data_IF_062140320422
#
_entry.id   IF_062140320422
#
_cell.length_a   1.000
_cell.length_b   1.000
_cell.length_c   1.000
_cell.angle_alpha   90.00
_cell.angle_beta   90.00
_cell.angle_gamma   90.00
#
_symmetry.space_group_name_H-M   'P 1'
#
loop_
_entity.id
_entity.type
_entity.pdbx_description
1 polymer ?
#
# COMPACT_ATOMS: atom_id res chain seq x y z
N UNK A 1 -14.39 3.03 32.52
CA UNK A 1 -15.08 2.56 31.30
C UNK A 1 -13.93 1.70 30.86
N UNK A 2 -13.90 0.39 30.40
CA UNK A 2 -12.34 -0.54 30.23
C UNK A 2 -11.51 0.15 28.98
N UNK A 3 -10.16 0.07 29.23
CA UNK A 3 -9.59 0.25 28.20
C UNK A 3 -9.24 -0.57 26.69
N UNK A 4 -9.57 -0.76 26.06
CA UNK A 4 -9.52 -1.26 25.00
C UNK A 4 -8.25 -2.22 24.55
N UNK A 5 -7.14 -1.38 24.92
CA UNK A 5 -5.58 -1.89 25.29
C UNK A 5 -5.01 -2.75 26.19
N UNK A 6 -5.49 -2.67 27.59
CA UNK A 6 -4.80 -3.13 28.49
C UNK A 6 -5.94 -3.45 29.30
N UNK A 7 -7.26 -3.40 29.32
CA UNK A 7 -8.35 -3.69 30.09
C UNK A 7 -8.71 -3.00 31.06
N UNK A 8 -7.72 -2.12 31.37
CA UNK A 8 -7.68 -1.42 32.95
C UNK A 8 -9.00 -0.52 32.86
N UNK A 9 -9.67 -0.25 33.97
CA UNK A 9 -10.89 0.40 34.08
C UNK A 9 -9.85 2.08 34.60
N UNK A 10 -10.46 3.09 33.59
CA UNK A 10 -10.52 4.66 34.15
C UNK A 10 -11.61 5.66 33.60
N UNK A 11 -11.54 6.85 34.36
CA UNK A 11 -12.48 8.03 33.42
C UNK A 11 -12.13 8.82 32.91
N UNK A 12 -10.32 8.48 32.53
CA UNK A 12 -9.42 9.66 31.80
C UNK A 12 -9.54 10.12 30.30
N UNK A 13 -9.00 10.92 30.11
CA UNK A 13 -8.91 10.70 28.27
C UNK A 13 -8.46 10.14 27.52
N UNK A 14 -6.91 9.73 28.38
CA UNK A 14 -5.83 8.90 28.11
C UNK A 14 -5.54 8.14 29.39
N UNK A 15 -5.92 6.41 28.68
CA UNK A 15 -5.21 5.39 29.69
C UNK A 15 -3.74 5.57 30.84
N UNK A 16 -4.34 5.89 31.83
CA UNK A 16 -2.55 5.71 32.87
C UNK A 16 -1.94 4.51 32.77
N UNK A 17 -2.36 3.82 32.59
CA UNK A 17 -1.75 2.70 32.62
C UNK A 17 -1.12 2.39 31.00
N UNK A 18 -1.53 2.47 30.21
CA UNK A 18 -0.90 1.99 28.76
C UNK A 18 -0.76 3.31 27.84
N UNK A 19 -1.54 4.16 28.02
CA UNK A 19 -1.36 5.56 27.12
C UNK A 19 -2.52 5.78 25.85
N UNK A 20 -3.43 4.78 25.93
CA UNK A 20 -4.58 4.59 24.38
C UNK A 20 -5.87 5.96 25.07
N UNK A 21 -5.79 6.55 23.33
CA UNK A 21 -6.91 7.46 24.05
C UNK A 21 -8.55 6.91 24.38
N UNK A 22 -9.15 7.30 24.82
CA UNK A 22 -10.32 6.56 25.36
C UNK A 22 -11.24 6.70 24.35
N UNK A 23 -11.46 7.95 23.58
CA UNK A 23 -12.34 7.80 22.40
C UNK A 23 -11.71 7.38 20.98
N UNK A 24 -11.47 6.10 20.76
CA UNK A 24 -11.31 5.41 19.39
C UNK A 24 -12.10 5.53 18.73
N UNK A 25 -12.71 6.87 18.13
CA UNK A 25 -13.67 6.98 16.58
C UNK A 25 -13.28 5.85 15.48
N UNK A 26 -14.53 5.51 14.91
CA UNK A 26 -14.37 4.93 14.00
C UNK A 26 -13.81 5.83 13.02
N UNK A 27 -12.81 5.06 12.08
CA UNK A 27 -11.69 5.58 10.93
C UNK A 27 -12.76 6.17 10.01
N UNK A 28 -12.50 7.38 9.78
CA UNK A 28 -12.91 8.33 9.27
C UNK A 28 -11.76 9.48 7.90
N UNK A 29 -12.08 9.65 7.18
CA UNK A 29 -11.15 10.36 6.16
C UNK A 29 -10.48 11.65 6.73
N UNK A 30 -10.80 12.51 8.13
CA UNK A 30 -10.39 13.50 8.61
C UNK A 30 -9.34 12.87 9.35
N UNK A 31 -10.02 11.83 10.21
CA UNK A 31 -9.23 10.95 11.23
C UNK A 31 -7.89 10.28 10.26
N UNK A 32 -7.81 9.80 9.42
CA UNK A 32 -6.72 9.18 8.56
C UNK A 32 -5.88 10.16 8.31
N UNK A 33 -6.45 11.23 7.42
CA UNK A 33 -4.93 12.95 7.29
C UNK A 33 -4.49 13.22 8.61
N UNK A 34 -5.27 13.66 9.46
CA UNK A 34 -4.47 14.57 10.58
C UNK A 34 -4.09 13.62 11.17
N UNK A 35 -4.20 11.98 11.39
CA UNK A 35 -3.09 11.39 12.10
C UNK A 35 -2.03 11.13 11.76
N UNK A 36 -1.83 11.17 10.06
CA UNK A 36 -0.85 11.15 9.13
C UNK A 36 0.41 12.07 9.16
N UNK A 37 0.11 13.17 9.42
CA UNK A 37 0.67 14.47 9.66
C UNK A 37 1.63 13.75 10.83
N UNK A 38 0.68 13.95 11.78
CA UNK A 38 1.47 13.96 13.32
C UNK A 38 2.41 12.51 13.24
N UNK A 39 1.72 11.47 12.79
CA UNK A 39 2.50 9.84 12.31
C UNK A 39 4.00 10.04 12.38
N UNK A 40 3.84 11.27 11.14
CA UNK A 40 5.57 11.67 10.54
C UNK A 40 6.29 11.89 11.50
N UNK A 41 6.09 12.56 12.38
CA UNK A 41 6.77 13.79 13.67
C UNK A 41 6.99 12.49 15.16
N UNK A 42 5.61 12.55 15.20
CA UNK A 42 6.00 11.26 15.92
C UNK A 42 6.57 10.12 15.93
N UNK A 43 7.56 9.63 15.49
CA UNK A 43 7.95 8.55 15.20
C UNK A 43 8.35 7.97 16.25
N UNK A 44 7.56 7.78 17.44
CA UNK A 44 7.98 7.34 18.86
C UNK A 44 7.88 5.34 18.63
N UNK A 45 9.06 5.01 18.24
CA UNK A 45 9.29 3.56 18.38
C UNK A 45 8.90 2.83 17.93
N UNK A 46 7.82 2.73 17.03
CA UNK A 46 7.08 1.62 15.95
C UNK A 46 7.93 1.28 14.65
N UNK A 47 8.50 2.08 14.04
CA UNK A 47 8.22 1.18 12.66
C UNK A 47 8.60 0.03 12.45
N UNK A 48 10.14 -0.66 12.47
CA UNK A 48 10.65 -1.64 12.87
C UNK A 48 9.90 -2.74 13.33
N UNK A 49 9.24 -2.72 14.50
CA UNK A 49 8.50 -3.08 14.98
C UNK A 49 7.04 -3.76 14.18
N UNK A 50 6.44 -2.48 13.55
CA UNK A 50 5.08 -2.93 12.88
C UNK A 50 5.91 -3.54 11.38
N UNK A 51 6.61 -3.00 10.95
CA UNK A 51 7.67 -4.16 9.98
C UNK A 51 7.84 -5.56 9.95
N UNK A 52 8.27 -5.68 11.14
CA UNK A 52 8.11 -6.78 11.84
C UNK A 52 7.06 -7.98 11.76
N UNK A 53 6.08 -7.46 12.84
CA UNK A 53 4.96 -7.67 12.95
C UNK A 53 3.67 -7.71 11.56
N UNK A 54 4.23 -7.16 10.56
CA UNK A 54 3.22 -7.52 9.63
C UNK A 54 3.62 -8.44 8.72
N UNK A 55 5.16 -8.61 9.01
CA UNK A 55 5.75 -9.95 8.53
C UNK A 55 5.25 -11.18 8.94
N UNK A 56 5.24 -11.16 10.31
CA UNK A 56 4.68 -12.50 11.22
C UNK A 56 3.44 -12.32 11.86
N UNK A 57 2.79 -11.29 11.46
CA UNK A 57 0.98 -11.85 11.97
C UNK A 57 0.44 -10.55 11.39
N UNK A 58 0.44 -10.27 10.02
CA UNK A 58 -0.12 -9.12 9.17
C UNK A 58 -1.62 -8.77 9.79
N UNK A 59 -2.31 -10.09 9.72
CA UNK A 59 -3.88 -10.08 10.29
C UNK A 59 -4.39 -9.56 11.38
N UNK A 60 -3.16 -9.38 12.66
CA UNK A 60 -3.46 -9.49 13.96
C UNK A 60 -3.45 -7.82 13.82
N UNK A 61 -2.01 -7.25 13.69
CA UNK A 61 -1.68 -6.16 13.60
C UNK A 61 -2.75 -4.99 12.73
N UNK A 62 -2.92 -4.97 11.78
CA UNK A 62 -3.86 -4.52 11.03
C UNK A 62 -5.69 -4.32 11.77
N UNK A 63 -5.95 -5.83 12.38
CA UNK A 63 -7.25 -5.93 12.80
C UNK A 63 -7.64 -5.24 14.58
N UNK A 64 -6.37 -5.07 14.95
CA UNK A 64 -6.70 -4.16 16.21
C UNK A 64 -6.29 -3.07 15.83
N UNK A 65 -5.58 -2.44 14.80
CA UNK A 65 -5.74 -0.77 14.74
C UNK A 65 -6.89 -0.18 13.96
N UNK A 66 -7.28 -1.46 13.24
CA UNK A 66 -9.48 -0.99 12.80
C UNK A 66 -10.02 -0.60 13.86
N UNK A 67 -9.77 -2.02 15.17
CA UNK A 67 -10.48 -2.07 16.35
C UNK A 67 -10.52 -1.11 17.40
N UNK A 68 -9.26 -0.23 17.05
CA UNK A 68 -9.29 1.16 17.71
C UNK A 68 -8.02 0.88 18.45
N UNK A 69 -7.20 -0.15 18.43
CA UNK A 69 -5.51 -0.14 19.86
C UNK A 69 -4.65 0.18 18.58
N UNK A 70 -4.62 1.79 18.63
CA UNK A 70 -3.82 2.39 17.59
C UNK A 70 -2.27 3.16 18.42
N UNK A 71 -1.99 2.89 19.85
CA UNK A 71 -0.98 2.91 20.56
C UNK A 71 -0.11 1.73 20.10
N UNK A 72 1.60 2.30 19.76
CA UNK A 72 2.68 1.48 19.24
C UNK A 72 2.26 1.15 17.72
N UNK A 73 0.91 1.31 16.86
CA UNK A 73 1.06 0.71 15.51
C UNK A 73 0.97 2.34 15.17
N UNK A 74 2.37 1.65 13.70
CA UNK A 74 2.39 3.13 13.00
C UNK A 74 1.32 3.42 12.22
N UNK A 75 1.26 5.25 11.80
CA UNK A 75 0.37 5.25 11.30
C UNK A 75 -0.24 4.61 9.44
N UNK A 76 -1.01 3.93 9.02
CA UNK A 76 -0.81 3.57 7.70
C UNK A 76 -0.74 3.88 6.72
N UNK A 77 -1.12 5.21 6.49
CA UNK A 77 -0.68 6.04 5.46
C UNK A 77 1.01 6.70 5.71
N UNK A 78 1.37 6.94 6.80
CA UNK A 78 2.89 7.33 6.99
C UNK A 78 3.74 6.64 6.58
N UNK A 79 3.27 4.87 6.80
CA UNK A 79 3.64 3.69 7.20
C UNK A 79 4.11 3.15 5.34
N UNK A 80 3.03 3.60 4.74
CA UNK A 80 3.10 3.37 2.75
C UNK A 80 3.92 4.78 2.74
N UNK A 81 3.41 5.63 3.08
CA UNK A 81 4.29 6.98 2.14
C UNK A 81 6.03 6.87 2.78
N UNK A 82 6.63 6.52 4.25
CA UNK A 82 7.89 6.13 4.14
C UNK A 82 8.46 5.35 3.47
N UNK A 83 7.68 3.88 3.49
CA UNK A 83 8.17 2.63 2.81
C UNK A 83 8.55 3.11 1.34
N UNK A 84 7.69 3.82 0.74
CA UNK A 84 7.22 4.70 -0.92
C UNK A 84 8.73 5.28 -0.74
N UNK A 85 8.68 6.26 0.27
CA UNK A 85 10.44 7.26 0.26
C UNK A 85 11.55 6.66 0.09
N UNK A 86 12.00 5.44 1.00
CA UNK A 86 12.92 4.33 1.58
C UNK A 86 12.98 3.92 -0.19
N UNK A 87 12.37 3.76 -0.46
CA UNK A 87 12.20 2.79 -2.31
C UNK A 87 12.53 3.99 -2.69
N UNK A 88 11.79 4.94 -3.26
CA UNK A 88 12.30 6.28 -4.24
C UNK A 88 14.07 7.03 -4.53
N UNK A 89 14.78 6.88 -2.49
CA UNK A 89 15.64 7.17 -2.39
C UNK A 89 16.32 6.08 -3.03
N UNK A 90 16.50 4.80 -2.30
CA UNK A 90 17.57 3.74 -2.81
C UNK A 90 17.11 3.19 -4.38
N UNK A 91 16.45 2.73 -5.14
CA UNK A 91 16.02 2.74 -6.65
C UNK A 91 16.72 3.97 -7.06
N UNK A 92 16.90 5.26 -6.87
CA UNK A 92 17.41 6.65 -7.11
C UNK A 92 18.97 6.60 -7.25
N UNK A 93 19.42 6.06 -6.05
CA UNK A 93 20.84 5.69 -5.82
C UNK A 93 21.67 4.44 -6.66
N UNK A 94 20.81 3.70 -6.97
CA UNK A 94 21.15 2.20 -7.38
C UNK A 94 20.99 2.56 -9.23
N UNK A 95 20.06 3.37 -9.62
CA UNK A 95 20.12 3.51 -11.12
C UNK A 95 21.32 4.97 -11.25
N UNK A 96 21.64 5.25 -10.38
CA UNK A 96 22.87 6.27 -10.58
C UNK A 96 24.40 5.77 -11.22
N UNK A 97 24.26 4.28 -10.39
CA UNK A 97 25.45 3.19 -10.66
C UNK A 97 25.50 2.45 -11.76
N UNK A 98 24.27 2.44 -12.92
CA UNK A 98 24.51 1.33 -13.83
C UNK A 98 23.27 1.82 -14.74
N UNK A 99 23.33 2.52 -16.10
CA UNK A 99 22.43 3.32 -17.08
C UNK A 99 22.31 1.72 -17.54
N UNK A 100 20.70 1.43 -17.76
CA UNK A 100 19.74 0.55 -18.44
C UNK A 100 20.13 0.33 -19.80
N UNK A 101 21.17 -0.21 -20.54
CA UNK A 101 20.84 -0.74 -21.90
C UNK A 101 19.50 -1.00 -22.19
N UNK A 102 18.67 -0.02 -22.95
CA UNK A 102 17.59 -0.51 -23.85
C UNK A 102 17.59 -1.53 -24.48
N UNK A 103 17.56 -2.66 -24.86
CA UNK A 103 17.40 -3.69 -25.65
C UNK A 103 16.99 -3.23 -26.55
N UNK A 104 17.50 -2.59 -27.69
CA UNK A 104 16.58 -2.28 -28.91
C UNK A 104 15.64 -3.26 -30.09
N UNK A 105 14.90 -3.06 -29.64
CA UNK A 105 13.33 -4.32 -29.69
C UNK A 105 12.62 -3.79 -31.49
N UNK A 106 12.44 -2.13 -30.93
CA UNK A 106 11.69 -1.58 -32.32
C UNK A 106 12.27 -1.17 -32.71
N UNK A 107 12.26 -1.23 -34.28
CA UNK A 107 12.68 -1.23 -35.36
C UNK A 107 11.84 0.09 -35.99
N UNK A 108 10.27 0.55 -35.85
CA UNK A 108 9.55 1.19 -35.95
C UNK A 108 10.14 2.70 -35.34
N UNK A 109 10.53 3.43 -36.07
CA UNK A 109 11.52 5.32 -35.62
C UNK A 109 10.47 6.05 -34.45
N UNK A 110 8.68 5.81 -35.00
CA UNK A 110 7.84 6.20 -34.42
C UNK A 110 7.55 5.82 -33.45
N UNK A 111 7.34 4.47 -33.23
CA UNK A 111 6.97 3.85 -32.47
C UNK A 111 8.12 3.42 -31.15
N UNK A 112 9.19 3.93 -31.47
CA UNK A 112 10.30 3.84 -30.49
C UNK A 112 10.48 5.20 -30.06
N UNK A 113 9.80 6.65 -30.52
CA UNK A 113 10.09 7.89 -29.76
C UNK A 113 8.74 8.01 -28.83
N UNK A 114 7.59 7.35 -29.24
CA UNK A 114 6.17 7.32 -28.34
C UNK A 114 7.19 6.80 -27.07
N UNK A 115 7.50 5.17 -27.37
CA UNK A 115 8.00 4.11 -26.07
C UNK A 115 8.78 4.85 -25.22
N UNK A 116 9.71 6.02 -26.02
CA UNK A 116 10.84 6.38 -24.91
C UNK A 116 10.13 7.64 -24.44
N UNK A 117 9.05 8.38 -24.92
CA UNK A 117 8.40 9.19 -24.16
C UNK A 117 7.71 8.90 -23.07
N UNK A 118 6.30 7.77 -23.46
CA UNK A 118 5.49 6.75 -22.50
C UNK A 118 6.87 6.62 -21.45
N UNK A 119 7.73 5.68 -21.62
CA UNK A 119 8.59 5.00 -20.40
C UNK A 119 9.19 5.77 -19.99
N UNK A 120 9.59 7.42 -20.25
CA UNK A 120 10.32 8.18 -19.31
C UNK A 120 9.72 8.80 -18.63
N UNK A 121 7.96 9.42 -19.18
CA UNK A 121 6.99 9.59 -18.36
C UNK A 121 6.51 8.61 -17.19
N UNK A 122 6.30 7.06 -17.65
CA UNK A 122 6.45 6.35 -16.57
C UNK A 122 6.86 5.85 -15.51
N UNK A 123 8.44 6.00 -15.69
CA UNK A 123 9.79 5.89 -15.00
C UNK A 123 9.66 6.90 -13.48
N UNK A 124 9.05 8.36 -14.19
CA UNK A 124 9.27 9.66 -12.91
C UNK A 124 8.02 9.59 -12.34
N UNK A 125 6.76 9.22 -12.70
CA UNK A 125 5.49 9.71 -11.90
C UNK A 125 4.74 7.94 -11.59
N UNK A 126 5.95 6.70 -12.00
CA UNK A 126 5.06 5.36 -11.77
C UNK A 126 5.00 5.36 -9.89
N UNK A 127 5.98 6.21 -9.62
CA UNK A 127 6.37 5.60 -8.10
C UNK A 127 5.38 6.43 -7.52
N UNK A 128 4.87 7.37 -7.94
CA UNK A 128 3.90 8.37 -6.71
C UNK A 128 2.88 7.73 -7.50
N UNK A 129 2.41 7.15 -8.56
CA UNK A 129 1.11 6.74 -8.85
C UNK A 129 0.93 5.09 -7.84
N UNK A 130 2.21 5.09 -7.19
CA UNK A 130 1.88 3.47 -6.47
C UNK A 130 1.12 3.66 -5.34
N UNK A 131 1.19 4.83 -4.53
CA UNK A 131 0.39 5.38 -3.32
C UNK A 131 -0.60 5.35 -3.98
N UNK A 132 -1.40 6.45 -5.11
CA UNK A 132 -2.21 6.10 -5.59
C UNK A 132 -3.11 4.83 -5.58
N UNK A 133 -2.67 4.03 -6.15
CA UNK A 133 -3.47 2.36 -6.76
C UNK A 133 -3.90 1.85 -5.31
N UNK A 134 -3.64 2.60 -4.30
CA UNK A 134 -4.55 1.73 -2.99
C UNK A 134 -5.71 1.74 -3.17
N UNK A 135 -6.49 3.00 -3.26
CA UNK A 135 -7.88 3.85 -4.01
C UNK A 135 -8.40 2.76 -4.29
N UNK A 136 -7.92 1.82 -5.92
CA UNK A 136 -8.58 1.11 -6.41
C UNK A 136 -8.84 -0.15 -5.80
N UNK A 137 -7.66 -0.55 -5.18
CA UNK A 137 -7.59 -1.74 -4.29
C UNK A 137 -8.34 -1.84 -3.29
N UNK A 138 -8.48 -0.65 -2.28
CA UNK A 138 -9.60 -0.61 -1.10
C UNK A 138 -10.62 -0.55 -1.86
N UNK A 139 -10.95 -0.16 -2.78
CA UNK A 139 -12.31 -0.26 -3.51
C UNK A 139 -12.57 -1.59 -3.92
N UNK A 140 -12.20 -2.53 -4.47
CA UNK A 140 -12.33 -3.80 -4.95
C UNK A 140 -12.87 -5.22 -3.73
N UNK A 141 -11.47 -4.33 -2.84
CA UNK A 141 -11.78 -5.30 -1.48
C UNK A 141 -13.06 -4.95 -0.46
N UNK A 142 -13.95 -4.06 -0.53
CA UNK A 142 -14.83 -3.51 0.29
C UNK A 142 -15.91 -4.05 -0.81
N UNK A 143 -15.77 -4.11 -1.77
CA UNK A 143 -17.01 -4.69 -3.00
C UNK A 143 -17.10 -6.06 -2.81
N UNK A 144 -15.87 -6.58 -2.45
CA UNK A 144 -16.46 -8.37 -2.49
C UNK A 144 -16.22 -9.02 -0.96
N UNK A 145 -15.17 -7.98 -0.59
CA UNK A 145 -15.50 -8.65 1.51
C UNK A 145 -16.51 -8.03 1.91
N UNK A 146 -16.72 -6.95 1.83
CA UNK A 146 -18.06 -6.15 2.57
C UNK A 146 -17.91 -6.35 4.01
N UNK A 147 -16.73 -6.15 4.20
CA UNK A 147 -16.57 -6.61 6.19
C UNK A 147 -16.13 -5.39 7.05
N UNK A 148 -15.82 -4.09 6.39
CA UNK A 148 -15.37 -2.69 6.89
C UNK A 148 -15.64 -1.77 6.07
N UNK A 149 -15.79 -0.81 6.81
CA UNK A 149 -15.93 0.47 5.85
C UNK A 149 -14.84 0.95 4.99
N UNK A 150 -15.25 1.59 3.73
CA UNK A 150 -14.09 2.56 2.96
C UNK A 150 -12.64 2.25 3.60
N UNK A 151 -13.07 3.05 4.38
CA UNK A 151 -11.33 4.01 4.85
C UNK A 151 -10.59 3.12 5.64
N UNK A 152 -11.57 2.05 6.32
CA UNK A 152 -11.00 0.69 6.84
C UNK A 152 -10.72 0.12 6.04
N UNK A 153 -11.08 -0.39 5.33
CA UNK A 153 -10.37 -1.05 3.44
C UNK A 153 -9.37 -0.02 2.46
N UNK A 154 -8.83 1.03 3.09
CA UNK A 154 -8.00 2.17 2.56
C UNK A 154 -6.99 1.75 3.36
N UNK A 155 -7.22 1.91 5.03
CA UNK A 155 -6.34 1.10 6.16
C UNK A 155 -5.53 -0.10 5.72
N UNK A 156 -6.28 -0.99 5.39
CA UNK A 156 -6.07 -2.08 4.78
C UNK A 156 -4.73 -2.14 3.86
N UNK A 157 -5.39 -1.36 3.05
CA UNK A 157 -4.40 -1.04 1.73
C UNK A 157 -3.11 -0.48 2.05
N UNK A 158 -3.13 0.13 2.54
CA UNK A 158 -2.25 1.35 3.25
C UNK A 158 -1.33 0.59 3.97
N UNK A 159 -1.25 -0.60 4.56
CA UNK A 159 -0.38 -1.12 5.42
C UNK A 159 0.08 -2.19 4.51
N UNK A 160 -0.54 -2.90 3.89
CA UNK A 160 -0.26 -3.86 2.57
C UNK A 160 0.48 -3.83 1.36
N UNK A 161 0.15 -2.54 0.86
CA UNK A 161 0.94 -1.82 -0.26
C UNK A 161 2.66 -0.84 0.55
N UNK A 162 2.44 -0.81 1.90
CA UNK A 162 3.91 -0.33 2.40
C UNK A 162 4.58 -1.59 2.00
N UNK A 163 4.29 -2.53 2.99
CA UNK A 163 4.61 -3.83 3.32
C UNK A 163 5.31 -4.85 2.00
N UNK A 164 4.26 -4.69 0.66
CA UNK A 164 5.05 -5.17 -0.68
C UNK A 164 5.75 -4.13 -1.20
N UNK A 165 6.08 -2.92 -0.90
CA UNK A 165 6.95 -2.20 -1.09
C UNK A 165 8.12 -2.39 -0.78
N UNK A 166 8.13 -2.73 0.84
CA UNK A 166 9.68 -3.28 1.35
C UNK A 166 10.33 -4.79 0.74
N UNK A 167 9.20 -5.47 0.23
CA UNK A 167 9.59 -6.69 -0.45
C UNK A 167 10.04 -6.34 -1.57
N UNK A 168 9.14 -5.15 -2.45
CA UNK A 168 9.84 -4.70 -3.99
C UNK A 168 11.60 -4.01 -3.69
N UNK A 169 11.30 -3.25 -2.81
CA UNK A 169 12.70 -3.25 -2.67
C UNK A 169 14.12 -3.86 -2.49
N UNK A 170 13.70 -4.77 -1.42
CA UNK A 170 14.81 -5.79 -1.29
C UNK A 170 15.06 -6.56 -2.64
N UNK A 171 13.97 -6.65 -3.20
CA UNK A 171 13.99 -7.51 -4.48
C UNK A 171 14.65 -6.33 -5.95
N UNK A 172 14.49 -5.14 -5.53
CA UNK A 172 15.01 -4.25 -6.85
C UNK A 172 16.24 -4.20 -6.34
N UNK A 173 17.43 -4.60 -5.46
CA UNK A 173 18.68 -4.80 -5.23
C UNK A 173 19.73 -6.01 -6.04
N UNK A 174 18.64 -6.61 -6.50
CA UNK A 174 19.09 -7.95 -7.16
C UNK A 174 18.84 -7.86 -8.59
N UNK A 175 17.21 -7.58 -8.75
CA UNK A 175 16.83 -6.73 -10.00
C UNK A 175 16.21 -6.00 -10.25
N UNK A 176 16.91 -4.97 -10.99
CA UNK A 176 16.32 -3.29 -11.36
C UNK A 176 15.02 -3.43 -12.10
N UNK A 177 14.44 -3.76 -11.55
CA UNK A 177 12.35 -3.84 -12.08
C UNK A 177 11.84 -2.59 -11.25
N UNK A 178 10.73 -2.52 -11.79
CA UNK A 178 10.10 -1.20 -11.53
C UNK A 178 9.03 -1.97 -10.12
N UNK A 179 8.18 -1.28 -9.24
CA UNK A 179 6.80 -1.97 -8.59
C UNK A 179 6.30 -2.15 -9.33
N UNK A 180 5.51 -1.34 -9.95
CA UNK A 180 4.71 -1.91 -10.62
C UNK A 180 4.55 -3.21 -11.64
N UNK A 181 5.57 -3.31 -12.21
CA UNK A 181 5.78 -4.17 -13.08
C UNK A 181 6.66 -5.47 -12.64
N UNK A 182 6.72 -5.68 -10.95
CA UNK A 182 7.34 -6.99 -10.16
C UNK A 182 6.25 -7.68 -9.66
N UNK A 183 6.08 -9.19 -10.53
CA UNK A 183 5.02 -9.81 -10.19
C UNK A 183 5.26 -10.42 -8.75
N UNK A 184 6.59 -10.84 -8.13
CA UNK A 184 6.82 -10.83 -6.86
C UNK A 184 6.33 -9.69 -5.79
N UNK A 185 5.71 -8.37 -6.17
CA UNK A 185 5.18 -7.65 -5.49
C UNK A 185 3.63 -8.14 -5.22
N UNK A 186 3.03 -8.29 -6.60
CA UNK A 186 1.94 -8.61 -6.52
C UNK A 186 1.81 -10.09 -5.98
N UNK A 187 2.36 -11.06 -6.04
CA UNK A 187 2.05 -12.53 -4.91
C UNK A 187 2.37 -12.07 -3.96
N UNK A 188 2.98 -10.86 -2.93
CA UNK A 188 3.31 -10.39 -1.72
C UNK A 188 1.89 -10.02 -1.53
N UNK A 189 1.11 -9.31 -2.19
CA UNK A 189 -0.22 -8.16 -1.95
C UNK A 189 -1.26 -9.50 -1.86
N UNK A 190 -1.31 -10.87 -2.78
CA UNK A 190 -2.05 -11.47 -2.81
C UNK A 190 -2.17 -12.52 -1.51
N UNK A 191 -0.74 -12.83 -1.00
CA UNK A 191 -0.83 -13.60 0.09
C UNK A 191 -1.14 -12.53 1.53
N UNK A 192 -0.61 -11.71 1.47
CA UNK A 192 -0.77 -10.54 2.67
C UNK A 192 -2.33 -10.38 2.86
N UNK A 193 -3.22 -10.14 1.52
CA UNK A 193 -4.81 -9.77 1.16
C UNK A 193 -5.35 -10.92 1.40
N UNK A 194 -4.74 -12.11 1.41
CA UNK A 194 -5.38 -13.40 1.93
C UNK A 194 -5.10 -13.61 3.43
N UNK A 195 -3.82 -13.10 3.86
CA UNK A 195 -4.03 -13.33 5.33
C UNK A 195 -4.78 -12.66 6.01
N UNK A 196 -5.06 -11.18 5.92
CA UNK A 196 -6.19 -10.22 6.56
C UNK A 196 -7.74 -11.17 6.49
N UNK A 197 -7.54 -11.45 5.32
CA UNK A 197 -9.36 -11.84 4.67
C UNK A 197 -9.67 -13.43 5.13
N UNK A 198 -8.78 -14.06 4.78
CA UNK A 198 -8.86 -15.46 5.37
C UNK A 198 -10.10 -15.51 6.69
N UNK A 199 -11.27 -16.33 6.17
CA UNK A 199 -11.98 -16.90 7.19
C UNK A 199 -11.98 -18.76 7.47
N UNK A 200 -11.52 -18.85 9.03
CA UNK A 200 -11.16 -20.32 9.20
C UNK A 200 -12.27 -21.35 8.90
N UNK A 201 -13.80 -20.98 8.90
CA UNK A 201 -14.80 -21.78 8.60
C UNK A 201 -15.11 -22.28 7.00
N UNK A 202 -14.45 -21.40 6.03
CA UNK A 202 -14.58 -21.25 4.36
C UNK A 202 -13.22 -20.73 3.97
N UNK A 203 -12.48 -22.03 4.05
CA UNK A 203 -11.18 -21.13 3.49
C UNK A 203 -11.07 -20.86 1.47
N UNK A 204 -12.18 -22.44 1.24
CA UNK A 204 -12.26 -22.11 -0.10
C UNK A 204 -13.26 -20.89 -0.80
N UNK A 205 -13.98 -20.25 -0.08
CA UNK A 205 -14.61 -19.18 -0.20
C UNK A 205 -13.55 -17.89 -0.13
N UNK A 206 -12.66 -18.22 0.92
CA UNK A 206 -11.95 -16.57 1.21
C UNK A 206 -10.64 -16.43 0.26
N UNK A 207 -10.41 -17.65 -0.53
CA UNK A 207 -9.72 -17.68 -1.78
C UNK A 207 -9.96 -17.86 -3.26
N UNK A 208 -10.75 -17.86 -3.23
CA UNK A 208 -12.08 -17.14 -4.36
C UNK A 208 -12.70 -15.51 -4.36
N UNK A 209 -12.96 -14.97 -3.08
CA UNK A 209 -13.00 -13.71 -2.96
C UNK A 209 -11.56 -12.92 -3.14
N UNK A 210 -10.41 -13.20 -2.74
CA UNK A 210 -8.88 -12.89 -2.64
C UNK A 210 -8.79 -12.60 -4.41
N UNK A 211 -8.75 -13.77 -4.85
CA UNK A 211 -8.71 -13.96 -6.56
C UNK A 211 -9.32 -13.13 -7.07
N UNK A 212 -10.93 -12.78 -7.04
CA UNK A 212 -11.90 -11.77 -7.78
C UNK A 212 -11.09 -10.41 -7.45
N UNK A 213 -10.84 -10.16 -6.71
CA UNK A 213 -10.93 -8.99 -6.09
C UNK A 213 -9.24 -8.60 -6.80
N UNK A 214 -8.41 -9.18 -6.48
CA UNK A 214 -6.83 -9.19 -7.48
C UNK A 214 -7.03 -9.05 -8.78
N UNK A 215 -8.15 -9.98 -9.39
CA UNK A 215 -8.67 -9.36 -10.87
C UNK A 215 -8.76 -8.71 -11.04
N UNK A 216 -9.95 -7.98 -11.13
CA UNK A 216 -10.62 -6.72 -10.95
C UNK A 216 -9.82 -5.90 -10.83
N UNK A 217 -9.03 -5.43 -9.69
CA UNK A 217 -7.81 -4.82 -9.30
C UNK A 217 -6.49 -4.32 -10.09
N UNK A 218 -6.31 -5.75 -10.98
CA UNK A 218 -5.40 -5.75 -12.12
C UNK A 218 -6.12 -5.44 -13.64
N UNK A 219 -7.28 -5.32 -13.38
CA UNK A 219 -7.87 -5.27 -14.98
C UNK A 219 -8.18 -3.82 -14.70
N UNK A 220 -7.98 -2.71 -13.48
CA UNK A 220 -8.83 -1.19 -13.30
C UNK A 220 -7.22 -0.92 -13.41
N UNK A 221 -5.96 -1.28 -13.66
CA UNK A 221 -4.90 -0.51 -13.46
C UNK A 221 -4.53 -0.86 -14.91
N UNK A 222 -5.14 -1.66 -15.70
CA UNK A 222 -4.39 -1.81 -17.41
C UNK A 222 -5.59 -1.08 -17.59
N UNK A 223 -6.64 -0.71 -17.46
CA UNK A 223 -7.67 0.50 -17.28
C UNK A 223 -6.98 1.99 -17.34
N UNK A 224 -6.61 2.12 -16.29
CA UNK A 224 -5.76 3.61 -15.56
C UNK A 224 -4.82 3.65 -16.76
N UNK A 225 -3.88 2.58 -16.69
CA UNK A 225 -2.54 2.77 -17.66
C UNK A 225 -2.80 3.20 -19.17
N UNK A 226 -4.12 2.32 -19.79
CA UNK A 226 -4.66 2.95 -21.05
C UNK A 226 -5.52 4.57 -20.93
N UNK A 227 -5.74 4.49 -20.19
CA UNK A 227 -6.21 5.68 -20.27
C UNK A 227 -5.05 7.23 -19.95
N UNK A 228 -4.69 6.81 -19.32
CA UNK A 228 -3.31 7.45 -19.41
C UNK A 228 -2.69 7.90 -20.54
N UNK A 229 -2.17 6.96 -21.50
CA UNK A 229 -1.64 7.06 -22.32
C UNK A 229 -2.47 7.04 -23.65
N UNK A 230 -3.82 7.50 -23.31
CA UNK A 230 -4.81 7.94 -23.98
C UNK A 230 -5.33 9.16 -23.96
N UNK A 231 -4.79 10.13 -22.95
CA UNK A 231 -4.54 11.22 -22.61
C UNK A 231 -3.35 12.22 -22.96
N UNK A 232 -2.14 11.44 -22.97
CA UNK A 232 -0.99 12.21 -23.19
C UNK A 232 -0.58 11.97 -25.11
N UNK A 233 -1.78 11.60 -25.52
CA UNK A 233 -1.63 11.77 -26.80
C UNK A 233 -2.14 12.81 -27.23
N UNK A 234 -3.28 12.96 -27.02
CA UNK A 234 -4.51 14.21 -26.68
C UNK A 234 -3.43 15.43 -26.70
N UNK A 235 -2.93 15.19 -25.75
CA UNK A 235 -2.62 16.11 -25.12
C UNK A 235 -0.61 16.99 -26.14
N UNK A 236 -0.21 15.78 -26.91
CA UNK A 236 0.79 16.30 -27.24
C UNK A 236 0.11 16.82 -29.05
N UNK A 237 -1.22 16.57 -29.05
CA UNK A 237 -1.74 16.84 -30.28
C UNK A 237 -2.57 18.53 -30.86
N UNK A 238 -2.46 18.91 -29.38
CA UNK A 238 -2.72 20.29 -29.09
C UNK A 238 -1.39 21.13 -28.73
#
# INVERSE_FOLDING_TARGET
>A
MICISCSYEHNEKFCPNCGEKRDTKKITFQSLLKTSISGIIDMDRGFLLNVKELFLSPRKMIIEYIKGRRKGIFNPLSYLILTTTFYIIIDSYLKSKGDIKTPSIVHDPKLYDISYRIGGLIRKYLKFFWVLCIFPFAFFNKLFFKKYNFWEHLTIAAFLFGQATLVGLIISLFYKTALIFNPLVYITLLILNYSVFHNKKNKTESIILVLTSMFFYAFSLIMIMVALVYFTKQTTLN
#
